data_IF_966097463223
#
_entry.id   IF_966097463223
#
_cell.length_a   1.000
_cell.length_b   1.000
_cell.length_c   1.000
_cell.angle_alpha   90.00
_cell.angle_beta   90.00
_cell.angle_gamma   90.00
#
_symmetry.space_group_name_H-M   'P 1'
#
loop_
_entity.id
_entity.type
_entity.pdbx_description
1 polymer ?
#
# COMPACT_ATOMS: atom_id res chain seq x y z
N UNK A 1 -28.10 -5.96 -9.97
CA UNK A 1 -27.84 -4.25 -9.42
C UNK A 1 -26.83 -3.21 -9.80
N UNK A 2 -26.97 -2.49 -10.10
CA UNK A 2 -26.73 -1.59 -10.34
C UNK A 2 -25.03 -1.05 -9.84
N UNK A 3 -24.25 0.03 -10.09
CA UNK A 3 -23.20 0.01 -9.12
C UNK A 3 -23.42 0.97 -8.23
N UNK A 4 -24.67 1.82 -8.31
CA UNK A 4 -25.33 2.20 -7.19
C UNK A 4 -25.92 2.08 -6.02
N UNK A 5 -27.15 1.11 -6.65
CA UNK A 5 -27.27 -0.24 -5.43
C UNK A 5 -26.63 -0.89 -4.79
N UNK A 6 -25.48 -1.62 -5.70
CA UNK A 6 -24.16 -2.41 -5.06
C UNK A 6 -23.52 -1.34 -3.34
N UNK A 7 -23.15 -0.17 -4.53
CA UNK A 7 -22.44 0.69 -2.98
C UNK A 7 -23.09 0.91 -2.06
N UNK A 8 -24.57 0.91 -2.26
CA UNK A 8 -25.45 1.16 -1.20
C UNK A 8 -25.50 0.18 0.05
N UNK A 9 -25.92 -0.99 -0.78
CA UNK A 9 -25.83 -1.89 0.19
C UNK A 9 -24.57 -2.55 0.89
N UNK A 10 -23.57 -2.35 0.01
CA UNK A 10 -21.92 -2.14 0.83
C UNK A 10 -21.73 -1.26 1.82
N UNK A 11 -22.47 -0.27 1.60
CA UNK A 11 -22.05 1.14 2.78
C UNK A 11 -23.99 0.37 4.08
N UNK A 12 -24.90 -0.08 4.07
CA UNK A 12 -25.52 -0.14 4.77
C UNK A 12 -25.14 -1.67 5.68
N UNK A 13 -24.20 -2.09 5.02
CA UNK A 13 -23.49 -3.72 6.15
C UNK A 13 -22.03 -2.68 6.46
N UNK A 14 -21.26 -2.17 6.01
CA UNK A 14 -20.26 -1.90 6.51
C UNK A 14 -19.67 -0.39 6.41
N UNK A 15 -19.23 0.77 7.80
CA UNK A 15 -18.84 1.53 7.00
C UNK A 15 -17.40 1.26 5.83
N UNK A 16 -17.43 1.99 5.76
CA UNK A 16 -16.08 2.40 4.07
C UNK A 16 -15.78 3.66 4.10
N UNK A 17 -14.52 4.11 3.86
CA UNK A 17 -13.84 5.24 3.31
C UNK A 17 -14.01 5.61 1.73
N UNK A 18 -13.76 6.82 1.37
CA UNK A 18 -13.89 6.78 0.02
C UNK A 18 -12.72 6.13 -0.86
N UNK A 19 -11.66 5.66 -0.92
CA UNK A 19 -10.62 5.16 -1.41
C UNK A 19 -11.16 3.35 -1.24
N UNK A 20 -11.87 3.07 0.02
CA UNK A 20 -12.65 1.97 0.08
C UNK A 20 -13.48 0.98 -1.03
N UNK A 21 -14.28 2.44 -0.37
CA UNK A 21 -15.54 2.11 -1.42
C UNK A 21 -15.20 2.06 -2.80
N UNK A 22 -14.30 3.32 -3.21
CA UNK A 22 -13.83 3.57 -4.71
C UNK A 22 -13.05 2.04 -5.16
N UNK A 23 -12.42 1.37 -4.69
CA UNK A 23 -11.65 0.08 -5.26
C UNK A 23 -12.18 -0.69 -5.18
N UNK A 24 -13.19 -1.21 -5.06
CA UNK A 24 -14.32 -1.86 -4.68
C UNK A 24 -14.92 -2.48 -6.68
N UNK A 25 -14.70 -1.21 -7.62
CA UNK A 25 -14.64 -0.69 -8.08
C UNK A 25 -13.98 -0.43 -9.58
N UNK A 26 -12.50 -0.10 -8.85
CA UNK A 26 -11.22 0.38 -9.61
C UNK A 26 -11.34 -0.37 -10.89
N UNK A 27 -11.58 -1.46 -11.65
CA UNK A 27 -11.80 -1.88 -12.67
C UNK A 27 -12.54 -1.11 -14.05
N UNK A 28 -13.05 -0.09 -13.58
CA UNK A 28 -14.05 0.53 -13.97
C UNK A 28 -13.85 1.97 -14.15
N UNK A 29 -14.18 2.96 -15.44
CA UNK A 29 -13.85 4.21 -15.35
C UNK A 29 -12.17 4.25 -14.93
N UNK A 30 -11.63 4.28 -15.76
CA UNK A 30 -9.77 4.37 -16.24
C UNK A 30 -8.98 6.41 -15.96
N UNK A 31 -7.81 6.21 -15.49
CA UNK A 31 -7.37 7.16 -15.26
C UNK A 31 -8.13 8.15 -13.91
N UNK A 32 -8.79 7.41 -13.03
CA UNK A 32 -9.58 7.91 -11.66
C UNK A 32 -9.00 7.60 -10.80
N UNK A 33 -8.34 8.08 -9.35
CA UNK A 33 -7.91 7.16 -8.33
C UNK A 33 -8.84 6.96 -7.49
N UNK A 34 -9.36 5.87 -6.67
CA UNK A 34 -10.24 5.23 -5.76
C UNK A 34 -11.03 6.12 -5.09
N UNK A 35 -10.51 7.14 -4.40
CA UNK A 35 -10.88 8.35 -3.74
C UNK A 35 -11.73 9.18 -4.53
N UNK A 36 -11.34 9.36 -5.50
CA UNK A 36 -12.35 10.44 -6.35
C UNK A 36 -13.21 9.31 -6.49
N UNK A 37 -13.18 7.91 -7.21
CA UNK A 37 -14.55 7.02 -7.57
C UNK A 37 -14.85 6.83 -6.45
N UNK A 38 -14.88 6.82 -4.99
CA UNK A 38 -15.97 6.28 -4.18
C UNK A 38 -16.24 7.38 -3.54
N UNK A 39 -15.82 9.15 -3.72
CA UNK A 39 -16.48 10.09 -3.28
C UNK A 39 -17.18 10.23 -4.64
N UNK A 40 -16.97 10.18 -5.77
CA UNK A 40 -18.28 10.47 -6.78
C UNK A 40 -19.42 9.18 -6.60
N UNK A 41 -19.19 8.16 -6.03
CA UNK A 41 -20.70 7.03 -5.75
C UNK A 41 -21.06 7.56 -4.78
N UNK A 42 -20.37 8.58 -3.98
CA UNK A 42 -20.85 8.73 -2.68
C UNK A 42 -21.65 10.09 -2.88
N UNK A 43 -21.23 11.22 -3.83
CA UNK A 43 -22.02 12.32 -4.48
C UNK A 43 -23.68 12.38 -4.90
N UNK A 44 -23.32 10.80 -6.09
CA UNK A 44 -24.32 10.38 -6.39
C UNK A 44 -25.34 10.34 -5.66
N UNK A 45 -25.31 9.09 -4.51
CA UNK A 45 -26.24 8.43 -3.95
C UNK A 45 -26.52 9.36 -2.70
N UNK A 46 -25.34 10.82 -2.29
CA UNK A 46 -26.10 11.73 -1.87
C UNK A 46 -27.11 12.77 -2.15
N UNK A 47 -27.21 12.87 -3.57
CA UNK A 47 -28.05 14.02 -4.63
C UNK A 47 -29.27 12.81 -5.15
N UNK A 48 -29.26 11.44 -4.94
CA UNK A 48 -30.23 10.70 -4.81
C UNK A 48 -31.05 10.75 -3.64
N UNK A 49 -30.36 10.57 -2.60
CA UNK A 49 -30.67 10.59 -0.62
C UNK A 49 -31.69 11.95 -1.06
N UNK A 50 -30.79 12.96 -1.28
CA UNK A 50 -31.56 14.62 -0.76
C UNK A 50 -32.93 14.24 -1.55
N UNK A 51 -32.92 13.99 -3.39
CA UNK A 51 -34.05 14.19 -4.07
C UNK A 51 -35.44 13.56 -3.44
N UNK A 52 -34.78 12.19 -3.20
CA UNK A 52 -36.45 11.35 -2.22
C UNK A 52 -36.46 12.44 -0.99
N UNK A 53 -35.68 12.41 -0.29
CA UNK A 53 -36.09 13.22 1.39
C UNK A 53 -37.08 14.72 0.89
N UNK A 54 -36.81 14.86 -0.41
CA UNK A 54 -37.80 16.87 -0.75
C UNK A 54 -38.74 15.94 -1.23
N UNK A 55 -38.99 14.36 -1.54
CA UNK A 55 -40.24 13.86 -1.88
C UNK A 55 -41.13 13.77 -1.06
N UNK A 56 -40.40 13.59 0.21
CA UNK A 56 -40.70 12.83 1.28
C UNK A 56 -40.84 11.73 1.50
N UNK A 57 -40.18 10.78 1.00
CA UNK A 57 -39.97 9.46 0.69
C UNK A 57 -39.01 9.09 2.09
N UNK A 58 -39.55 8.22 2.68
CA UNK A 58 -38.48 8.06 3.85
C UNK A 58 -36.91 7.05 3.87
N UNK A 59 -37.03 6.74 2.51
CA UNK A 59 -35.67 6.36 1.39
C UNK A 59 -34.76 7.00 1.13
N UNK A 60 -35.07 8.67 1.20
CA UNK A 60 -34.05 9.36 1.01
C UNK A 60 -33.24 9.49 2.05
N UNK A 61 -34.24 9.84 3.61
CA UNK A 61 -33.66 10.09 4.76
C UNK A 61 -32.66 9.05 5.45
N UNK A 62 -33.08 7.62 5.04
CA UNK A 62 -32.02 6.42 5.24
C UNK A 62 -30.94 6.31 4.57
N UNK A 63 -30.84 6.92 3.39
CA UNK A 63 -29.65 6.48 2.27
C UNK A 63 -28.61 8.00 2.80
N UNK A 64 -29.08 9.49 2.91
CA UNK A 64 -28.45 10.05 3.80
C UNK A 64 -27.71 9.91 5.46
N UNK A 65 -28.67 9.14 5.84
CA UNK A 65 -27.79 8.65 7.05
C UNK A 65 -27.18 7.42 7.31
N UNK A 66 -27.30 6.93 5.89
CA UNK A 66 -26.50 5.49 5.91
C UNK A 66 -24.64 6.38 5.44
N UNK A 67 -25.38 6.98 4.72
CA UNK A 67 -23.99 7.88 3.70
C UNK A 67 -23.12 8.43 4.76
N UNK A 68 -23.89 9.90 5.79
CA UNK A 68 -22.92 10.54 6.76
C UNK A 68 -22.67 9.21 7.85
N UNK A 69 -23.05 8.29 8.06
CA UNK A 69 -22.76 7.49 9.14
C UNK A 69 -21.48 6.41 9.11
N UNK A 70 -21.98 5.53 8.29
CA UNK A 70 -21.26 4.46 7.41
C UNK A 70 -20.22 5.23 6.37
N UNK A 71 -20.92 5.80 5.49
CA UNK A 71 -19.84 6.59 4.06
C UNK A 71 -18.75 8.14 5.38
N UNK A 72 -18.76 7.93 6.24
CA UNK A 72 -18.25 9.42 6.64
C UNK A 72 -18.62 10.30 5.75
N UNK A 73 -19.55 11.05 5.05
CA UNK A 73 -19.30 11.71 3.94
C UNK A 73 -20.16 12.81 4.36
N UNK A 74 -19.29 13.86 4.75
CA UNK A 74 -19.47 15.52 4.70
C UNK A 74 -21.13 15.98 4.18
N UNK A 75 -21.10 15.83 2.82
CA UNK A 75 -22.27 16.41 1.97
C UNK A 75 -23.55 15.78 2.61
N UNK A 76 -23.73 14.90 3.29
CA UNK A 76 -24.78 13.76 3.36
C UNK A 76 -25.15 14.60 4.75
N UNK A 77 -24.04 14.73 5.50
CA UNK A 77 -24.56 15.60 7.37
C UNK A 77 -25.15 16.86 7.09
N UNK A 78 -24.33 17.69 6.11
CA UNK A 78 -24.74 18.89 5.68
C UNK A 78 -26.26 18.93 5.33
N UNK A 79 -26.66 17.88 4.69
CA UNK A 79 -28.04 17.85 3.90
C UNK A 79 -28.68 17.25 5.16
N UNK A 80 -28.46 16.49 5.85
CA UNK A 80 -29.59 16.15 6.87
C UNK A 80 -29.94 17.42 7.99
N UNK A 81 -28.58 17.82 8.06
CA UNK A 81 -28.70 19.08 9.21
C UNK A 81 -29.32 20.18 8.48
N UNK A 82 -29.63 20.53 7.52
CA UNK A 82 -30.47 21.55 6.48
C UNK A 82 -31.63 21.00 6.79
N UNK A 83 -32.62 19.43 6.62
CA UNK A 83 -33.28 18.71 7.01
C UNK A 83 -33.91 19.08 8.42
N UNK A 84 -33.04 19.57 9.44
CA UNK A 84 -33.40 19.46 10.95
C UNK A 84 -33.55 18.15 11.37
N UNK A 85 -32.85 17.09 10.81
CA UNK A 85 -32.64 15.70 10.97
C UNK A 85 -31.28 15.41 11.81
N UNK A 86 -31.42 14.55 12.70
CA UNK A 86 -29.95 14.47 14.09
C UNK A 86 -29.03 13.80 12.81
N UNK A 87 -27.66 14.36 12.94
CA UNK A 87 -26.97 13.30 12.58
C UNK A 87 -26.05 12.26 13.70
N UNK A 88 -26.25 11.09 12.89
CA UNK A 88 -24.96 9.74 13.65
C UNK A 88 -23.81 10.12 13.59
N UNK A 89 -22.76 9.81 14.08
CA UNK A 89 -21.61 9.01 14.43
C UNK A 89 -20.96 8.91 12.92
N UNK A 90 -19.52 9.40 12.85
CA UNK A 90 -18.69 8.93 11.73
C UNK A 90 -18.24 8.08 12.22
N UNK A 91 -18.54 6.50 11.44
CA UNK A 91 -17.81 5.37 11.91
C UNK A 91 -16.66 5.45 11.24
N UNK A 92 -15.75 4.48 11.43
CA UNK A 92 -14.39 3.69 11.29
C UNK A 92 -14.27 3.23 10.25
N UNK A 93 -13.54 2.93 9.05
CA UNK A 93 -13.76 2.11 8.07
C UNK A 93 -13.46 0.75 8.30
N UNK A 94 -14.56 -0.39 8.02
CA UNK A 94 -14.23 -1.72 8.46
C UNK A 94 -12.92 -2.14 7.70
N UNK A 95 -12.84 -1.79 6.29
CA UNK A 95 -11.88 -2.41 5.36
C UNK A 95 -10.19 -2.01 6.19
N UNK A 96 -9.91 -0.63 6.07
CA UNK A 96 -9.10 -0.06 5.94
C UNK A 96 -8.64 0.72 7.53
N UNK A 97 -9.85 0.70 9.15
CA UNK A 97 -9.14 1.63 10.14
C UNK A 97 -9.09 2.69 10.14
N UNK A 98 -9.36 3.22 8.83
CA UNK A 98 -9.22 4.72 8.54
C UNK A 98 -7.65 5.20 8.33
N UNK A 99 -6.86 3.67 7.92
CA UNK A 99 -5.49 4.32 6.85
C UNK A 99 -5.23 4.93 6.22
N UNK A 100 -6.43 5.14 4.96
CA UNK A 100 -6.34 6.11 4.19
C UNK A 100 -6.66 7.36 4.18
N UNK A 101 -6.84 8.20 5.39
CA UNK A 101 -7.08 9.17 5.98
C UNK A 101 -6.00 10.22 5.91
N UNK A 102 -5.07 9.76 6.58
CA UNK A 102 -3.47 10.23 6.70
C UNK A 102 -2.34 9.26 6.56
N UNK A 103 -2.05 9.02 5.31
CA UNK A 103 -0.72 8.54 4.82
C UNK A 103 0.40 9.19 5.15
N UNK A 104 0.87 10.38 5.73
CA UNK A 104 1.69 11.16 5.44
C UNK A 104 2.90 11.27 6.61
N UNK A 105 2.50 10.70 7.67
CA UNK A 105 3.59 10.02 8.57
C UNK A 105 4.39 9.13 8.36
N UNK A 106 3.97 7.98 7.85
CA UNK A 106 4.47 7.42 7.33
C UNK A 106 5.21 7.13 6.10
N UNK A 107 5.10 8.08 5.01
CA UNK A 107 5.76 8.64 3.98
C UNK A 107 6.63 9.73 4.43
N UNK A 108 6.60 10.17 5.28
CA UNK A 108 7.55 11.15 5.84
C UNK A 108 8.65 10.43 6.49
N UNK A 109 8.30 8.84 7.24
CA UNK A 109 9.43 8.21 7.60
C UNK A 109 10.04 7.39 6.60
N UNK A 110 9.19 7.02 5.92
CA UNK A 110 10.16 6.41 4.25
C UNK A 110 11.16 7.21 3.50
N UNK A 111 10.50 8.64 3.60
CA UNK A 111 11.54 9.60 2.82
C UNK A 111 13.01 9.60 3.24
N UNK A 112 12.25 9.78 4.69
CA UNK A 112 13.88 9.80 6.16
C UNK A 112 14.73 8.71 6.21
N UNK A 113 14.51 7.60 5.67
CA UNK A 113 14.77 6.34 5.94
C UNK A 113 15.62 6.04 4.42
N UNK A 114 15.23 6.60 3.09
CA UNK A 114 16.02 7.26 2.06
C UNK A 114 17.28 7.58 1.62
N UNK A 115 17.22 8.76 2.37
CA UNK A 115 18.33 9.62 2.68
C UNK A 115 19.60 9.72 3.03
N UNK A 116 19.48 7.97 3.17
CA UNK A 116 20.51 7.37 4.01
C UNK A 116 21.46 6.77 2.28
N UNK A 117 20.52 6.27 1.57
CA UNK A 117 20.58 6.00 0.15
C UNK A 117 21.02 6.63 -0.79
N UNK A 118 22.35 6.75 -2.09
CA UNK A 118 21.99 6.82 -3.38
C UNK A 118 21.04 6.08 -4.23
N UNK A 119 20.18 6.40 -4.67
CA UNK A 119 19.33 5.35 -5.59
C UNK A 119 18.47 7.03 -6.63
N UNK A 120 18.40 6.22 -7.70
CA UNK A 120 17.38 6.82 -8.89
C UNK A 120 15.92 5.84 -8.90
N UNK A 121 16.11 4.47 -9.07
CA UNK A 121 14.70 3.79 -8.97
C UNK A 121 14.41 3.44 -7.16
N UNK A 122 12.98 3.44 -7.07
CA UNK A 122 12.81 2.24 -6.19
C UNK A 122 11.20 1.40 -6.16
N UNK A 123 10.74 0.66 -5.51
CA UNK A 123 9.90 0.19 -5.71
C UNK A 123 8.95 -0.01 -4.10
N UNK A 124 7.75 0.53 -3.51
CA UNK A 124 6.89 0.42 -2.55
C UNK A 124 6.01 -0.93 -2.57
N UNK A 125 6.25 -2.02 -1.59
CA UNK A 125 6.11 -3.23 -1.11
C UNK A 125 5.66 -3.50 0.06
N UNK A 126 4.23 -3.56 0.04
CA UNK A 126 3.03 -3.25 1.18
C UNK A 126 2.86 -4.44 1.76
N UNK A 127 2.86 -4.85 2.96
CA UNK A 127 2.72 -5.78 3.85
C UNK A 127 1.75 -6.02 4.66
N UNK A 128 0.54 -6.96 4.56
CA UNK A 128 -0.81 -6.40 5.28
C UNK A 128 -0.89 -7.78 6.29
N UNK A 129 -1.16 -7.71 7.39
CA UNK A 129 -1.72 -8.62 7.80
C UNK A 129 -2.74 -9.87 7.48
N UNK A 130 -2.48 -11.22 7.83
CA UNK A 130 -3.69 -12.07 7.21
C UNK A 130 -4.62 -11.65 7.20
N UNK A 131 -5.29 -11.45 8.85
CA UNK A 131 -6.56 -10.78 9.46
C UNK A 131 -7.24 -9.90 8.50
N UNK A 132 -6.34 -9.04 8.06
CA UNK A 132 -6.84 -7.79 7.66
C UNK A 132 -7.07 -8.24 5.50
N UNK A 133 -6.40 -9.25 5.40
CA UNK A 133 -6.26 -9.14 3.56
C UNK A 133 -7.72 -10.64 3.69
N UNK A 134 -7.76 -11.43 4.77
CA UNK A 134 -9.36 -11.98 5.03
C UNK A 134 -10.24 -11.44 4.90
N UNK A 135 -10.27 -10.41 6.13
CA UNK A 135 -11.59 -9.50 5.89
C UNK A 135 -11.75 -8.64 4.71
N UNK A 136 -11.04 -8.26 3.58
CA UNK A 136 -11.39 -7.85 2.52
C UNK A 136 -11.31 -9.02 1.54
N UNK A 137 -11.33 -10.29 1.75
CA UNK A 137 -11.39 -10.99 0.69
C UNK A 137 -13.11 -11.60 1.26
N UNK A 138 -13.77 -11.64 2.56
CA UNK A 138 -14.55 -11.72 3.22
C UNK A 138 -15.71 -10.83 2.58
N UNK A 139 -15.48 -9.60 2.57
CA UNK A 139 -16.43 -8.56 2.03
C UNK A 139 -16.36 -8.58 0.70
N UNK A 140 -15.41 -8.43 -0.50
CA UNK A 140 -15.56 -8.98 -1.69
C UNK A 140 -16.43 -9.91 -1.73
N UNK A 141 -16.23 -11.20 -1.47
CA UNK A 141 -17.14 -12.57 -1.85
C UNK A 141 -19.09 -12.13 -1.30
N UNK A 142 -18.64 -11.69 0.39
CA UNK A 142 -20.18 -11.14 0.43
C UNK A 142 -21.03 -10.78 -0.26
N UNK A 143 -20.20 -9.03 -1.11
CA UNK A 143 -21.11 -8.30 -1.88
C UNK A 143 -20.51 -8.76 -3.79
N UNK A 144 -20.41 -9.98 -3.94
CA UNK A 144 -19.79 -10.54 -5.53
C UNK A 144 -18.73 -9.44 -6.02
N UNK A 145 -17.96 -8.93 -5.98
CA UNK A 145 -17.25 -7.62 -5.96
C UNK A 145 -16.34 -8.51 -7.32
N UNK A 146 -16.63 -7.95 -8.40
CA UNK A 146 -15.67 -8.17 -9.64
C UNK A 146 -14.60 -7.20 -10.20
N UNK A 147 -14.88 -6.01 -10.11
CA UNK A 147 -14.47 -5.19 -10.54
C UNK A 147 -12.90 -4.77 -9.45
N UNK A 148 -13.05 -4.99 -8.59
CA UNK A 148 -11.91 -4.30 -7.25
C UNK A 148 -10.44 -4.63 -7.25
N UNK A 149 -10.17 -3.68 -7.15
CA UNK A 149 -8.51 -3.43 -6.37
C UNK A 149 -8.18 -3.72 -5.19
N UNK A 150 -7.06 -4.86 -4.79
CA UNK A 150 -6.65 -5.21 -3.56
C UNK A 150 -6.21 -3.75 -2.83
N UNK A 151 -6.09 -3.42 -1.43
CA UNK A 151 -5.63 -2.35 -0.68
C UNK A 151 -3.97 -3.01 -0.54
N UNK A 152 -3.86 -3.78 -0.70
CA UNK A 152 -2.49 -3.90 -0.99
C UNK A 152 -1.38 -2.73 -2.20
N UNK A 153 -2.31 -3.33 -3.55
CA UNK A 153 -2.12 -2.95 -4.74
C UNK A 153 -2.50 -1.06 -4.59
N UNK A 154 -3.38 -0.70 -4.21
CA UNK A 154 -4.05 0.54 -3.84
C UNK A 154 -3.22 1.40 -2.56
N UNK A 155 -2.66 1.01 -1.89
CA UNK A 155 -1.78 1.44 -1.19
C UNK A 155 -0.20 1.16 -2.07
N UNK A 156 0.16 0.39 -2.19
CA UNK A 156 1.83 1.12 -3.04
C UNK A 156 1.81 2.10 -3.98
N UNK A 157 0.36 1.81 -4.62
CA UNK A 157 0.54 2.89 -5.56
C UNK A 157 0.26 4.08 -4.96
N UNK A 158 -0.66 4.33 -4.07
CA UNK A 158 -0.93 6.07 -3.41
C UNK A 158 0.45 6.37 -2.70
N UNK A 159 0.96 5.42 -1.99
CA UNK A 159 2.33 5.55 -1.23
C UNK A 159 3.58 6.10 -2.03
N UNK A 160 3.64 4.95 -3.06
CA UNK A 160 4.72 5.26 -3.97
C UNK A 160 4.17 6.98 -5.28
N UNK A 161 2.86 7.35 -4.86
CA UNK A 161 3.30 8.37 -5.79
C UNK A 161 3.42 9.77 -4.51
N UNK A 162 3.06 9.65 -3.23
CA UNK A 162 3.53 10.28 -2.24
C UNK A 162 5.26 10.16 -2.52
N UNK A 163 5.88 9.38 -2.42
CA UNK A 163 7.22 9.32 -2.21
C UNK A 163 7.99 10.12 -3.59
N UNK A 164 7.16 9.40 -5.01
CA UNK A 164 7.97 9.97 -5.86
C UNK A 164 7.62 11.55 -6.05
N UNK A 165 6.75 12.32 -5.26
CA UNK A 165 6.28 13.87 -5.53
C UNK A 165 7.49 14.60 -4.46
N UNK A 166 7.65 14.09 -3.74
CA UNK A 166 8.66 14.13 -2.56
C UNK A 166 10.41 14.21 -3.23
N UNK A 167 10.28 12.89 -3.39
CA UNK A 167 11.59 12.54 -3.87
C UNK A 167 12.32 12.60 -5.12
N UNK A 168 11.14 12.98 -5.93
CA UNK A 168 11.73 12.94 -7.75
C UNK A 168 12.34 12.12 -8.15
N UNK A 169 12.15 10.61 -7.33
CA UNK A 169 12.72 9.42 -8.50
C UNK A 169 11.72 8.43 -8.45
N UNK A 170 11.78 8.02 -9.13
CA UNK A 170 11.17 7.08 -10.32
C UNK A 170 10.66 5.45 -9.92
N UNK A 171 9.51 5.52 -9.54
CA UNK A 171 9.01 3.66 -9.22
C UNK A 171 9.13 2.98 -10.49
N UNK A 172 9.87 1.85 -10.15
CA UNK A 172 10.56 1.14 -11.41
C UNK A 172 10.14 -0.71 -10.51
N UNK A 173 8.87 -1.11 -10.94
CA UNK A 173 8.39 -2.61 -10.40
C UNK A 173 9.20 -3.74 -11.34
N UNK A 174 9.97 -3.72 -12.38
CA UNK A 174 10.86 -4.79 -12.98
C UNK A 174 12.30 -4.66 -12.21
N UNK A 175 13.29 -3.80 -12.50
CA UNK A 175 14.31 -3.50 -11.76
C UNK A 175 14.48 -1.90 -10.56
N UNK A 176 14.10 -2.10 -9.29
CA UNK A 176 14.12 -1.04 -8.48
C UNK A 176 15.65 -1.39 -8.25
N UNK A 177 16.09 -0.17 -7.98
CA UNK A 177 17.42 -0.27 -7.04
C UNK A 177 17.28 -0.50 -5.25
N UNK A 178 16.22 0.26 -5.43
CA UNK A 178 15.62 0.34 -3.38
C UNK A 178 14.20 -0.11 -3.35
N UNK A 179 13.94 -1.25 -2.93
CA UNK A 179 12.44 -1.69 -2.43
C UNK A 179 12.40 -1.48 -0.92
N UNK A 180 11.07 -0.94 -0.58
CA UNK A 180 10.83 -0.34 0.14
C UNK A 180 9.54 -0.93 1.05
N UNK A 181 9.90 -1.88 1.79
CA UNK A 181 8.89 -2.86 2.55
C UNK A 181 7.88 -2.25 3.80
N UNK A 182 6.50 -1.78 3.29
CA UNK A 182 5.89 -0.96 4.19
C UNK A 182 5.33 -1.63 5.21
N UNK A 183 4.89 -1.54 6.02
CA UNK A 183 3.41 -2.60 7.04
C UNK A 183 2.58 -1.14 7.63
N UNK A 184 1.75 -0.89 7.04
CA UNK A 184 0.80 0.16 7.10
C UNK A 184 0.21 0.15 8.97
N UNK A 185 0.32 -0.94 9.28
CA UNK A 185 -0.77 -1.43 10.63
C UNK A 185 0.08 -1.14 11.85
N UNK A 186 1.27 -1.89 11.41
CA UNK A 186 2.13 -1.87 12.66
C UNK A 186 3.55 -0.29 12.52
N UNK A 187 3.53 0.23 11.21
CA UNK A 187 4.23 1.32 11.17
C UNK A 187 5.46 0.83 10.94
N UNK A 188 5.64 -0.24 10.50
CA UNK A 188 7.24 -0.52 10.11
C UNK A 188 7.68 -0.83 8.93
N UNK A 189 8.80 0.04 8.66
CA UNK A 189 9.48 -0.12 7.43
C UNK A 189 10.81 -0.57 7.34
N UNK A 190 10.84 -1.55 6.24
CA UNK A 190 12.22 -1.96 5.97
C UNK A 190 12.83 -1.50 4.67
N UNK A 191 14.00 -1.24 4.35
CA UNK A 191 15.02 -0.58 2.91
C UNK A 191 15.53 -2.05 3.10
N UNK A 192 15.60 -2.58 1.59
CA UNK A 192 15.80 -3.56 1.11
C UNK A 192 16.81 -2.47 -0.05
N UNK A 193 18.31 -2.61 -0.18
CA UNK A 193 18.85 -2.31 -1.26
C UNK A 193 19.18 -3.84 -2.16
N UNK A 194 19.41 -3.56 -3.72
CA UNK A 194 19.86 -4.59 -4.65
C UNK A 194 21.19 -4.31 -4.27
N UNK A 195 21.88 -5.30 -4.91
CA UNK A 195 23.61 -5.81 -4.81
C UNK A 195 23.90 -4.69 -6.61
N UNK A 196 25.09 -4.17 -6.09
CA UNK A 196 25.71 -3.58 -7.36
C UNK A 196 26.65 -4.43 -8.10
N UNK A 197 26.43 -4.53 -9.36
CA UNK A 197 27.10 -5.62 -9.63
C UNK A 197 28.22 -4.99 -10.48
N UNK A 198 29.49 -5.17 -9.95
CA UNK A 198 30.63 -4.50 -10.87
C UNK A 198 31.22 -4.85 -11.55
N UNK A 199 31.44 -4.87 -13.03
CA UNK A 199 32.57 -5.89 -13.98
C UNK A 199 33.42 -4.62 -14.48
N UNK A 200 34.84 -6.31 -14.34
CA UNK A 200 35.85 -5.20 -14.59
C UNK A 200 36.54 -6.50 -15.46
N UNK A 201 38.03 -6.14 -16.12
CA UNK A 201 38.85 -6.96 -16.30
C UNK A 201 40.28 -7.24 -15.31
N UNK A 202 40.52 -8.25 -15.11
CA UNK A 202 42.18 -8.49 -14.23
C UNK A 202 43.05 -8.96 -15.35
N UNK A 203 44.20 -8.88 -14.90
CA UNK A 203 45.60 -9.50 -15.36
C UNK A 203 46.01 -10.18 -14.41
N UNK A 204 46.24 -11.30 -14.06
CA UNK A 204 46.88 -12.05 -13.14
C UNK A 204 48.48 -12.33 -13.88
N UNK A 205 49.24 -11.43 -12.86
CA UNK A 205 50.72 -11.69 -13.60
C UNK A 205 51.35 -12.57 -12.80
N UNK A 206 50.75 -13.15 -11.78
CA UNK A 206 51.39 -13.81 -10.60
C UNK A 206 50.67 -15.56 -10.82
N UNK A 207 52.50 -16.42 -10.93
CA UNK A 207 51.72 -17.80 -10.84
C UNK A 207 51.98 -18.31 -9.46
N UNK A 208 50.85 -19.29 -9.52
CA UNK A 208 50.61 -19.23 -7.90
C UNK A 208 49.47 -18.86 -7.13
N UNK A 209 48.72 -17.91 -7.36
CA UNK A 209 48.24 -17.18 -6.68
C UNK A 209 46.83 -18.09 -7.29
N UNK A 210 45.58 -18.67 -6.63
CA UNK A 210 44.14 -18.89 -7.08
C UNK A 210 43.51 -17.95 -7.46
N UNK A 211 42.29 -18.24 -7.97
CA UNK A 211 41.39 -17.43 -8.53
C UNK A 211 40.15 -16.71 -7.55
N UNK A 212 40.03 -17.72 -6.51
CA UNK A 212 38.91 -17.70 -5.58
C UNK A 212 39.66 -17.77 -4.27
N UNK A 213 39.16 -17.63 -3.13
CA UNK A 213 39.76 -17.69 -1.83
C UNK A 213 39.31 -19.25 -1.53
N UNK A 214 40.31 -20.12 -1.24
CA UNK A 214 40.66 -21.56 -0.28
C UNK A 214 41.17 -21.54 0.88
N UNK A 215 39.62 -22.08 1.36
CA UNK A 215 39.34 -22.31 2.65
C UNK A 215 40.50 -23.22 3.48
N UNK A 216 41.47 -23.81 4.17
CA UNK A 216 42.14 -24.96 4.86
C UNK A 216 40.74 -25.79 5.19
N UNK A 217 41.25 -26.86 4.21
CA UNK A 217 40.31 -28.66 4.52
C UNK A 217 40.28 -28.64 5.99
N UNK A 218 40.89 -28.27 6.79
CA UNK A 218 41.21 -28.64 8.31
C UNK A 218 40.42 -27.95 8.90
N UNK A 219 40.61 -26.68 9.23
CA UNK A 219 39.54 -25.61 9.55
C UNK A 219 38.24 -24.82 9.00
N UNK A 220 38.41 -25.00 7.58
CA UNK A 220 37.20 -24.56 7.24
C UNK A 220 37.50 -22.99 7.29
N UNK A 221 37.96 -22.14 7.00
CA UNK A 221 38.26 -20.71 7.56
C UNK A 221 38.78 -20.29 9.06
N UNK A 222 38.37 -20.86 10.13
CA UNK A 222 38.43 -20.77 11.44
C UNK A 222 39.85 -20.26 11.99
N UNK A 223 41.06 -20.99 11.65
CA UNK A 223 42.29 -21.38 11.44
C UNK A 223 43.13 -22.39 12.80
N UNK A 224 43.80 -22.89 12.16
CA UNK A 224 44.76 -24.25 12.69
C UNK A 224 46.31 -24.20 13.02
N UNK A 225 46.78 -24.44 13.59
CA UNK A 225 48.39 -24.92 13.15
C UNK A 225 48.83 -25.27 12.04
N UNK A 226 47.98 -25.92 11.05
CA UNK A 226 48.13 -26.54 9.95
C UNK A 226 48.08 -25.12 8.70
N UNK A 227 47.75 -24.48 9.18
CA UNK A 227 47.38 -22.88 8.15
C UNK A 227 47.69 -21.68 8.91
N UNK A 228 49.01 -22.06 9.49
CA UNK A 228 49.01 -20.43 10.70
C UNK A 228 48.42 -19.77 10.94
N UNK A 229 46.99 -20.18 11.79
CA UNK A 229 46.09 -19.59 11.90
C UNK A 229 45.45 -18.79 11.24
N UNK A 230 45.66 -19.25 9.60
CA UNK A 230 45.38 -17.57 8.85
C UNK A 230 43.58 -18.53 8.59
N UNK A 231 42.97 -19.90 8.79
CA UNK A 231 41.90 -20.15 7.98
C UNK A 231 42.04 -20.61 6.46
N UNK A 232 43.17 -20.16 5.91
CA UNK A 232 43.30 -20.13 4.16
C UNK A 232 44.44 -21.39 4.03
N UNK A 233 44.03 -21.65 2.23
CA UNK A 233 45.69 -22.79 2.16
C UNK A 233 46.27 -21.72 1.31
N UNK A 234 46.49 -20.72 0.69
CA UNK A 234 46.79 -20.34 0.28
C UNK A 234 46.42 -18.65 0.45
N UNK A 235 47.58 -17.73 0.95
CA UNK A 235 47.61 -16.42 1.49
C UNK A 235 46.84 -15.49 0.37
N UNK A 236 46.70 -15.35 -0.41
CA UNK A 236 46.23 -14.24 -1.63
C UNK A 236 45.55 -14.97 -2.02
N UNK A 237 44.51 -14.47 -3.29
CA UNK A 237 43.20 -14.79 -3.75
C UNK A 237 43.47 -13.44 -4.80
N UNK A 238 43.19 -13.83 -6.16
CA UNK A 238 42.66 -12.49 -6.64
C UNK A 238 41.07 -12.14 -6.65
N UNK A 239 40.37 -12.26 -5.96
CA UNK A 239 39.22 -12.23 -5.61
C UNK A 239 39.25 -11.54 -3.95
#
# INVERSE_FOLDING_TARGET
MNILEKALRMLEDEPLCDSCLGRQFAFLGYGMENKDRGKAIKDLLAMEGHRLALQRDPEGLKILRILAENGGFRIASEILRKLDQAEGEKRQCFLCGGLFEDLSPLVDKAVKLLSEYEYDTFLVGIRIPAEMEEREDEFRAKHEVEYGESMRNELSRVIGKMIHEITGKKADYMKPEIVILINPFTEEIKIQSNSLYIMGRYRKLVRGIPQSKWLCGRCRGRGCPLCNWTGKKYPESVE
#
